data_IF_522329057996
#
_entry.id   IF_522329057996
#
_cell.length_a   1.000
_cell.length_b   1.000
_cell.length_c   1.000
_cell.angle_alpha   90.00
_cell.angle_beta   90.00
_cell.angle_gamma   90.00
#
_symmetry.space_group_name_H-M   'P 1'
#
loop_
_entity.id
_entity.type
_entity.pdbx_description
1 polymer ?
#
# COMPACT_ATOMS: atom_id res chain seq x y z
N UNK A 1 10.59 -19.47 -18.38
CA UNK A 1 9.82 -19.41 -17.52
C UNK A 1 9.85 -18.92 -16.47
N UNK A 2 8.90 -18.26 -16.02
CA UNK A 2 9.20 -17.44 -14.65
C UNK A 2 8.22 -18.17 -13.60
N UNK A 3 9.62 -18.23 -12.56
CA UNK A 3 8.47 -18.53 -11.19
C UNK A 3 7.29 -18.04 -11.02
N UNK A 4 6.26 -18.79 -10.18
CA UNK A 4 5.36 -17.64 -9.35
C UNK A 4 6.12 -17.35 -7.98
N UNK A 5 5.81 -15.94 -7.89
CA UNK A 5 6.24 -15.60 -6.31
C UNK A 5 5.65 -16.07 -5.39
N UNK A 6 6.18 -16.41 -4.58
CA UNK A 6 6.01 -17.04 -3.24
C UNK A 6 5.37 -16.40 -2.55
N UNK A 7 4.47 -17.01 -1.65
CA UNK A 7 3.29 -16.27 -1.40
C UNK A 7 4.34 -16.27 0.66
N UNK A 8 4.73 -14.74 1.17
CA UNK A 8 5.36 -14.50 2.28
C UNK A 8 4.87 -15.75 3.25
N UNK A 9 5.56 -16.32 4.37
CA UNK A 9 5.65 -16.94 5.58
C UNK A 9 4.35 -16.38 6.53
N UNK A 10 4.88 -15.02 6.46
CA UNK A 10 3.89 -14.14 7.86
C UNK A 10 2.09 -13.82 6.98
N UNK A 11 2.27 -14.04 5.91
CA UNK A 11 0.51 -13.71 5.21
C UNK A 11 -0.39 -15.19 5.91
N UNK A 12 0.44 -16.05 6.24
CA UNK A 12 -1.17 -16.44 7.56
C UNK A 12 -1.23 -15.88 9.04
N UNK A 13 -0.58 -14.62 9.16
CA UNK A 13 -1.38 -13.64 10.65
C UNK A 13 -2.28 -12.72 10.03
N UNK A 14 -2.89 -12.47 10.99
CA UNK A 14 -3.62 -11.25 10.60
C UNK A 14 -3.49 -9.78 9.84
N UNK A 15 -3.95 -9.87 8.85
CA UNK A 15 -3.44 -8.67 8.37
C UNK A 15 -4.32 -7.12 8.87
N UNK A 16 -3.28 -6.71 9.52
CA UNK A 16 -4.17 -5.30 10.40
C UNK A 16 -3.82 -3.98 10.06
N UNK A 17 -3.72 -4.15 8.08
CA UNK A 17 -4.09 -3.17 7.75
C UNK A 17 -5.19 -2.87 7.10
N UNK A 18 -5.94 -4.42 6.51
CA UNK A 18 -6.91 -5.21 6.50
C UNK A 18 -8.49 -4.03 6.89
N UNK A 19 -8.81 -3.92 5.79
CA UNK A 19 -10.21 -3.41 5.95
C UNK A 19 -11.08 -3.92 6.74
N UNK A 20 -11.08 -4.92 6.41
CA UNK A 20 -12.39 -5.88 6.88
C UNK A 20 -11.74 -6.06 8.55
N UNK A 21 -10.74 -5.83 9.00
CA UNK A 21 -10.35 -5.58 10.42
C UNK A 21 -10.55 -4.36 11.11
N UNK A 22 -10.84 -3.69 10.13
CA UNK A 22 -11.11 -2.06 11.13
C UNK A 22 -10.17 -0.75 10.49
N UNK A 23 -9.23 -1.19 9.28
CA UNK A 23 -7.76 -0.28 8.80
C UNK A 23 -8.62 0.46 7.82
N UNK A 24 -8.39 1.58 8.12
CA UNK A 24 -7.99 2.62 7.21
C UNK A 24 -7.27 3.73 6.75
N UNK A 25 -7.39 4.03 5.42
CA UNK A 25 -6.41 4.71 4.47
C UNK A 25 -6.82 5.81 5.22
N UNK A 26 -6.49 6.74 5.81
CA UNK A 26 -6.18 8.01 5.93
C UNK A 26 -6.10 9.37 4.87
N UNK A 27 -5.16 9.18 4.71
CA UNK A 27 -4.40 10.61 3.89
C UNK A 27 -3.63 9.85 2.82
N UNK A 28 -3.34 10.85 1.64
CA UNK A 28 -2.73 10.35 0.57
C UNK A 28 -1.89 11.96 0.03
N UNK A 29 -1.29 11.76 -0.62
CA UNK A 29 -0.95 12.91 -1.40
C UNK A 29 -1.33 12.92 -2.66
N UNK A 30 -1.87 12.00 -3.71
CA UNK A 30 -2.47 12.03 -4.74
C UNK A 30 -2.94 10.65 -5.07
N UNK A 31 -4.80 10.52 -5.29
CA UNK A 31 -4.87 9.61 -5.47
C UNK A 31 -5.56 9.29 -7.31
N UNK A 32 -5.02 10.28 -7.70
CA UNK A 32 -5.86 11.20 -8.75
C UNK A 32 -6.69 9.50 -9.88
N UNK A 33 -5.80 8.82 -9.81
CA UNK A 33 -5.93 7.52 -11.05
C UNK A 33 -6.79 6.51 -10.25
N UNK A 34 -6.45 6.18 -8.86
CA UNK A 34 -7.39 5.36 -8.21
C UNK A 34 -7.12 5.51 -6.93
N UNK A 35 -8.25 5.53 -5.83
CA UNK A 35 -8.29 5.81 -4.41
C UNK A 35 -7.26 4.71 -3.63
N UNK A 36 -7.01 5.64 -2.57
CA UNK A 36 -6.05 4.60 -1.94
C UNK A 36 -6.86 3.58 -0.75
N UNK A 37 -7.62 3.63 -0.68
CA UNK A 37 -9.14 2.48 -0.04
C UNK A 37 -8.62 1.38 -0.62
N UNK A 38 -8.20 1.31 -1.73
CA UNK A 38 -8.11 0.48 -2.34
C UNK A 38 -6.77 -0.60 -2.02
N UNK A 39 -5.82 -0.25 -1.46
CA UNK A 39 -4.53 -0.91 -0.87
C UNK A 39 -5.49 -1.81 -0.01
N UNK A 40 -6.33 -1.62 0.70
CA UNK A 40 -6.72 -2.09 2.18
C UNK A 40 -7.77 -3.51 2.02
N UNK A 41 -8.34 -3.81 0.54
CA UNK A 41 -9.33 -4.69 0.26
C UNK A 41 -8.66 -5.95 0.70
N UNK A 42 -9.36 -7.20 0.77
CA UNK A 42 -9.36 -8.14 0.69
C UNK A 42 -8.61 -8.70 -1.05
N UNK A 43 -7.57 -9.63 -0.39
CA UNK A 43 -6.79 -10.67 -1.34
C UNK A 43 -6.08 -9.69 -2.35
N UNK A 44 -5.56 -10.11 -3.25
CA UNK A 44 -4.64 -9.27 -4.33
C UNK A 44 -5.24 -8.66 -5.19
N UNK A 45 -5.17 -7.61 -6.32
CA UNK A 45 -5.40 -7.30 -6.51
C UNK A 45 -6.33 -7.54 -7.91
N UNK A 46 -7.55 -7.21 -8.55
CA UNK A 46 -8.53 -7.45 -9.51
C UNK A 46 -8.11 -6.89 -11.06
N UNK A 47 -8.14 -7.56 -11.99
CA UNK A 47 -7.92 -6.66 -13.49
C UNK A 47 -8.88 -7.03 -14.07
N UNK A 48 -9.86 -5.70 -14.45
CA UNK A 48 -10.95 -6.07 -15.51
C UNK A 48 -10.92 -5.68 -16.59
N UNK A 49 -10.85 -6.50 -17.83
CA UNK A 49 -9.98 -5.91 -18.96
C UNK A 49 -11.36 -4.78 -19.32
N UNK A 50 -10.81 -3.81 -19.91
CA UNK A 50 -12.11 -3.00 -20.57
C UNK A 50 -12.96 -1.84 -19.60
N UNK A 51 -12.61 -2.06 -18.57
CA UNK A 51 -13.09 -1.01 -17.35
C UNK A 51 -12.56 0.17 -17.43
N UNK A 52 -13.24 1.42 -17.44
CA UNK A 52 -12.37 2.69 -17.31
C UNK A 52 -13.42 3.56 -16.15
N UNK A 53 -12.44 4.48 -15.94
CA UNK A 53 -13.33 5.71 -14.81
C UNK A 53 -12.90 7.13 -16.18
N UNK A 54 -13.79 8.39 -15.79
CA UNK A 54 -13.30 9.21 -16.16
C UNK A 54 -12.05 9.88 -16.00
N UNK A 55 -10.77 9.14 -15.64
CA UNK A 55 -9.35 9.18 -14.78
C UNK A 55 -9.09 8.29 -16.05
N UNK A 56 -9.20 7.32 -16.79
CA UNK A 56 -8.75 6.03 -17.40
C UNK A 56 -8.96 4.66 -16.71
N UNK A 57 -7.67 3.98 -17.51
CA UNK A 57 -7.76 2.89 -17.35
C UNK A 57 -8.62 2.44 -15.30
N UNK A 58 -9.53 1.67 -15.32
CA UNK A 58 -9.66 1.01 -14.37
C UNK A 58 -8.77 0.05 -13.41
N UNK A 59 -7.83 0.48 -12.11
CA UNK A 59 -6.80 -0.50 -11.22
C UNK A 59 -7.01 -0.55 -9.95
N UNK A 60 -7.39 -2.09 -9.79
CA UNK A 60 -7.66 -2.46 -8.10
C UNK A 60 -6.13 -2.27 -7.64
N UNK A 61 -6.13 -0.88 -7.01
CA UNK A 61 -4.96 -0.14 -6.55
C UNK A 61 -4.92 1.07 -6.14
N UNK A 62 -4.11 1.87 -5.17
CA UNK A 62 -3.70 3.00 -5.19
C UNK A 62 -3.00 3.75 -6.18
N UNK A 63 -3.52 4.69 -7.28
CA UNK A 63 -2.61 4.67 -8.27
C UNK A 63 -2.89 6.55 -8.09
N UNK A 64 -1.74 6.72 -8.36
CA UNK A 64 -1.08 8.47 -8.31
C UNK A 64 -0.63 8.83 -9.24
N UNK A 65 -0.67 10.10 -9.81
CA UNK A 65 -0.36 10.93 -10.58
C UNK A 65 1.74 10.31 -11.00
N UNK A 66 2.02 10.55 -12.17
CA UNK A 66 3.37 10.20 -12.64
C UNK A 66 3.95 11.16 -11.71
N UNK A 67 4.89 11.03 -10.89
CA UNK A 67 6.00 12.31 -10.43
C UNK A 67 6.90 12.73 -11.53
N UNK A 68 6.80 14.18 -11.68
CA UNK A 68 7.44 14.48 -12.53
C UNK A 68 8.75 15.45 -11.57
N UNK A 69 8.77 15.94 -10.31
CA UNK A 69 9.87 16.43 -9.59
C UNK A 69 10.20 15.46 -8.65
N UNK A 70 11.50 15.95 -8.13
CA UNK A 70 11.86 14.71 -6.95
C UNK A 70 11.05 15.16 -5.52
N UNK A 71 10.61 13.88 -4.97
CA UNK A 71 9.76 14.02 -3.70
C UNK A 71 9.66 12.15 -4.34
N UNK A 72 8.80 12.01 -3.30
CA UNK A 72 7.73 10.56 -3.25
C UNK A 72 6.79 11.20 -2.85
N UNK A 73 5.82 9.95 -3.52
CA UNK A 73 4.01 9.73 -2.91
C UNK A 73 3.74 8.91 -1.77
N UNK A 74 2.89 9.27 -0.59
CA UNK A 74 2.98 8.73 0.48
C UNK A 74 1.33 8.22 0.89
N UNK A 75 1.06 7.79 1.55
CA UNK A 75 -0.36 7.31 2.16
C UNK A 75 0.31 7.33 3.74
N UNK A 76 -0.89 7.11 4.53
CA UNK A 76 -0.87 7.26 5.56
C UNK A 76 -2.17 6.20 6.45
N UNK A 77 -1.99 5.04 7.04
CA UNK A 77 -2.64 4.07 6.89
C UNK A 77 -2.77 3.76 8.22
N UNK A 78 -4.16 3.82 8.99
CA UNK A 78 -4.49 3.49 10.48
C UNK A 78 -4.54 2.08 10.61
N UNK A 79 -3.54 1.22 11.31
CA UNK A 79 -3.96 -0.31 11.45
C UNK A 79 -5.49 -0.58 12.30
N UNK A 80 -6.18 -1.37 11.80
CA UNK A 80 -7.91 -1.96 12.43
C UNK A 80 -7.38 -2.26 13.61
N UNK A 81 -6.78 -3.22 14.26
CA UNK A 81 -6.11 -3.45 15.62
C UNK A 81 -4.70 -3.26 15.98
N UNK A 82 -4.30 -3.33 17.21
CA UNK A 82 -3.17 -2.79 17.85
C UNK A 82 -2.16 -4.12 17.33
N UNK A 83 -0.91 -4.26 17.89
CA UNK A 83 0.06 -5.96 17.27
C UNK A 83 1.01 -5.28 16.83
N UNK A 84 2.15 -6.52 16.87
CA UNK A 84 3.24 -6.49 16.43
C UNK A 84 3.30 -6.39 15.10
N UNK A 85 3.94 -5.76 14.10
CA UNK A 85 4.06 -5.67 12.93
C UNK A 85 5.32 -7.12 12.09
N UNK A 86 5.16 -8.28 11.76
CA UNK A 86 5.78 -8.66 11.45
C UNK A 86 6.42 -9.28 10.14
N UNK A 87 5.88 -8.57 9.09
CA UNK A 87 6.11 -8.52 7.79
C UNK A 87 5.04 -7.43 6.92
N UNK A 88 5.35 -7.17 5.89
CA UNK A 88 4.89 -6.31 4.82
C UNK A 88 4.79 -7.03 3.22
N UNK A 89 4.05 -6.94 3.03
CA UNK A 89 3.68 -7.65 1.47
C UNK A 89 2.91 -5.98 1.01
N UNK A 90 3.93 -5.50 -0.21
CA UNK A 90 3.20 -4.61 -1.02
C UNK A 90 3.25 -5.40 -2.17
N UNK A 91 2.37 -5.11 -2.78
CA UNK A 91 1.40 -5.87 -3.84
C UNK A 91 1.31 -4.82 -4.89
N UNK A 92 2.23 -5.31 -6.09
CA UNK A 92 2.10 -4.38 -7.41
C UNK A 92 2.25 -4.78 -8.33
N UNK A 93 0.80 -5.98 -8.26
CA UNK A 93 -0.11 -7.01 -9.54
C UNK A 93 -0.90 -6.31 -10.11
N UNK A 94 -1.10 -6.24 -11.17
CA UNK A 94 -1.44 -5.62 -12.28
C UNK A 94 -0.35 -4.36 -12.98
N UNK A 95 0.19 -3.83 -11.80
CA UNK A 95 0.78 -2.23 -12.24
C UNK A 95 2.58 -2.98 -12.99
N UNK A 96 2.28 -3.31 -14.00
CA UNK A 96 3.53 -4.41 -14.70
C UNK A 96 4.64 -3.21 -14.66
N UNK A 97 4.00 -1.87 -15.74
CA UNK A 97 5.05 -1.31 -15.75
C UNK A 97 5.22 -0.13 -15.03
N UNK A 98 4.21 0.43 -14.65
CA UNK A 98 3.78 1.68 -13.55
C UNK A 98 3.96 1.28 -12.18
N UNK A 99 4.37 0.53 -11.66
CA UNK A 99 4.58 0.24 -9.96
C UNK A 99 5.51 1.75 -9.67
N UNK A 100 5.89 2.18 -8.32
CA UNK A 100 7.16 2.83 -7.88
C UNK A 100 8.22 2.04 -7.74
N UNK A 101 9.73 2.52 -8.21
CA UNK A 101 10.69 1.25 -7.81
C UNK A 101 11.12 1.13 -6.81
N UNK A 102 10.95 1.84 -5.57
CA UNK A 102 11.09 1.55 -4.18
C UNK A 102 9.95 1.66 -3.41
N UNK A 103 9.96 1.42 -1.94
CA UNK A 103 8.62 2.11 -1.47
C UNK A 103 9.50 1.84 0.17
N UNK A 104 9.52 2.38 1.29
CA UNK A 104 9.65 2.77 2.44
C UNK A 104 8.63 2.46 3.30
N UNK A 105 8.55 2.30 4.88
CA UNK A 105 7.88 2.26 5.28
C UNK A 105 7.98 2.88 7.02
N UNK A 106 7.65 3.68 7.93
CA UNK A 106 7.52 4.19 8.94
C UNK A 106 6.46 3.81 9.71
N UNK A 107 6.65 3.49 11.09
CA UNK A 107 5.52 3.41 11.77
C UNK A 107 5.52 4.14 13.51
N UNK A 108 4.15 4.80 14.21
CA UNK A 108 4.15 5.08 15.22
C UNK A 108 3.16 4.03 15.62
N UNK A 109 3.46 4.66 17.29
CA UNK A 109 2.23 3.81 18.35
C UNK A 109 1.85 5.14 18.77
N UNK A 110 0.15 5.43 18.79
CA UNK A 110 -0.24 6.36 18.81
C UNK A 110 -1.54 6.13 20.54
N UNK A 111 -1.03 7.23 21.54
CA UNK A 111 -2.35 6.40 22.63
C UNK A 111 -3.35 7.50 21.89
N UNK A 112 -4.94 6.47 22.34
CA UNK A 112 -6.29 6.87 22.18
C UNK A 112 -6.50 8.23 22.15
N UNK A 113 -6.68 8.87 20.71
CA UNK A 113 -6.86 10.36 20.43
C UNK A 113 -6.45 11.42 20.41
N UNK A 114 -4.69 10.58 20.07
CA UNK A 114 -3.56 11.59 19.75
C UNK A 114 -3.56 11.72 18.48
N UNK A 115 -3.54 13.07 18.09
CA UNK A 115 -2.80 13.19 17.02
C UNK A 115 -1.15 12.59 16.38
N UNK A 116 -1.28 12.10 14.65
CA UNK A 116 -0.20 12.07 14.70
C UNK A 116 1.05 13.06 14.69
N UNK A 117 2.10 13.34 15.33
CA UNK A 117 3.45 14.11 15.43
C UNK A 117 4.23 13.40 14.11
N UNK A 118 4.65 14.66 13.80
CA UNK A 118 5.99 14.31 12.69
C UNK A 118 7.09 13.38 12.88
N UNK A 119 7.80 13.91 14.65
CA UNK A 119 8.64 13.68 14.80
C UNK A 119 8.62 11.68 15.66
N UNK A 120 6.97 11.60 15.91
CA UNK A 120 6.58 9.86 16.40
C UNK A 120 6.79 9.11 15.49
N UNK A 121 7.45 9.24 14.15
CA UNK A 121 7.71 8.19 13.34
C UNK A 121 9.04 7.29 13.22
N UNK A 122 8.98 5.64 13.56
CA UNK A 122 10.43 5.22 13.65
C UNK A 122 10.19 4.08 12.29
N UNK A 123 11.14 4.72 11.31
CA UNK A 123 11.67 3.56 10.03
C UNK A 123 10.94 1.91 10.56
N UNK A 124 10.25 1.07 9.67
CA UNK A 124 10.47 -0.33 9.90
C UNK A 124 10.77 -0.73 9.06
N UNK A 125 11.11 -0.47 7.83
CA UNK A 125 11.21 -0.92 6.37
C UNK A 125 12.00 0.42 5.65
N UNK A 126 13.38 0.34 5.58
CA UNK A 126 14.06 1.04 4.70
C UNK A 126 13.63 1.04 3.23
N UNK A 127 14.48 2.03 2.49
CA UNK A 127 13.73 2.31 1.11
C UNK A 127 14.29 0.59 0.24
N UNK A 128 13.65 0.04 -0.16
CA UNK A 128 13.63 -1.23 -0.38
C UNK A 128 13.18 -0.89 -2.16
N UNK A 129 13.52 -1.83 -3.01
CA UNK A 129 13.21 -2.47 -4.42
C UNK A 129 11.88 -2.76 -4.25
N UNK A 130 10.87 -2.05 -5.10
CA UNK A 130 9.91 -2.91 -5.98
C UNK A 130 10.10 -4.02 -6.76
N UNK A 131 9.48 -5.08 -6.78
CA UNK A 131 9.66 -5.95 -8.01
C UNK A 131 8.08 -6.46 -8.64
N UNK A 132 7.61 -6.77 -10.25
CA UNK A 132 7.05 -6.97 -10.31
C UNK A 132 6.13 -7.90 -9.78
N UNK A 133 4.76 -7.57 -9.73
CA UNK A 133 3.93 -8.64 -9.04
C UNK A 133 3.64 -8.33 -7.46
N UNK A 134 5.10 -8.05 -6.88
CA UNK A 134 5.12 -8.65 -4.98
C UNK A 134 6.43 -7.91 -4.79
N UNK A 135 6.73 -7.28 -3.47
CA UNK A 135 7.88 -7.29 -3.12
C UNK A 135 8.16 -7.62 -1.83
#
# INVERSE_FOLDING_TARGET
MNEPLKTPAFTHLIDLAAERVGGQAMAANDEFFAPKENLLKPGRGVFIPDKYTDRGKWMDGWESRRRRTPGHDWCLIELGLPGVIKGVDIDTNHFLGNHPPHASLDACRLPEGASVEEDAWTEILPKSPLEIGRA
#
